data_IF_703317644938
#
_entry.id   IF_703317644938
#
_cell.length_a   1.000
_cell.length_b   1.000
_cell.length_c   1.000
_cell.angle_alpha   90.00
_cell.angle_beta   90.00
_cell.angle_gamma   90.00
#
_symmetry.space_group_name_H-M   'P 1'
#
loop_
_entity.id
_entity.type
_entity.pdbx_description
1 polymer ?
#
# COMPACT_ATOMS: atom_id res chain seq x y z
N UNK A 1 14.93 21.12 -5.21
CA UNK A 1 14.78 20.06 -6.22
C UNK A 1 15.47 20.86 -7.66
N UNK A 2 15.82 19.79 -8.43
CA UNK A 2 16.10 20.40 -10.03
C UNK A 2 15.13 21.02 -10.11
N UNK A 3 14.93 21.74 -11.32
CA UNK A 3 13.50 22.57 -11.95
C UNK A 3 14.37 22.87 -13.39
N UNK A 4 15.55 23.05 -13.60
CA UNK A 4 16.08 23.44 -14.84
C UNK A 4 16.19 22.06 -15.60
N UNK A 5 15.63 21.98 -16.91
CA UNK A 5 15.30 20.57 -17.85
C UNK A 5 16.42 19.69 -18.03
N UNK A 6 17.37 20.64 -18.48
CA UNK A 6 19.21 20.03 -18.31
C UNK A 6 19.52 18.82 -17.36
N UNK A 7 19.08 19.29 -16.35
CA UNK A 7 19.74 19.24 -14.89
C UNK A 7 18.90 17.39 -14.69
N UNK A 8 17.65 17.62 -15.32
CA UNK A 8 16.84 16.47 -14.96
C UNK A 8 16.96 15.32 -16.17
N UNK A 9 17.01 15.56 -17.13
CA UNK A 9 17.02 14.26 -18.64
C UNK A 9 17.95 13.53 -17.86
N UNK A 10 18.91 13.80 -17.61
CA UNK A 10 20.12 12.45 -17.12
C UNK A 10 18.97 11.59 -16.18
N UNK A 11 18.26 11.76 -15.59
CA UNK A 11 17.14 10.98 -15.00
C UNK A 11 15.48 10.52 -15.44
N UNK A 12 16.21 10.74 -17.26
CA UNK A 12 14.57 10.57 -17.98
C UNK A 12 13.74 8.98 -17.57
N UNK A 13 14.46 8.33 -16.63
CA UNK A 13 14.16 6.84 -15.97
C UNK A 13 14.59 6.17 -15.04
N UNK A 14 13.60 6.05 -14.34
CA UNK A 14 14.01 5.47 -12.58
C UNK A 14 13.13 3.95 -12.37
N UNK A 15 13.37 3.37 -11.86
CA UNK A 15 13.15 2.56 -10.56
C UNK A 15 13.44 2.23 -9.85
N UNK A 16 12.62 2.26 -8.45
CA UNK A 16 13.15 1.65 -6.95
C UNK A 16 13.80 0.46 -7.47
N UNK A 17 14.89 0.55 -6.30
CA UNK A 17 15.99 -0.66 -6.02
C UNK A 17 14.81 -1.91 -5.70
N UNK A 18 14.21 -2.05 -4.97
CA UNK A 18 13.31 -2.79 -4.30
C UNK A 18 11.80 -2.25 -4.91
N UNK A 19 11.04 -3.49 -6.09
CA UNK A 19 10.06 -2.80 -6.56
C UNK A 19 9.31 -3.11 -5.07
N UNK A 20 8.05 -2.35 -5.15
CA UNK A 20 6.89 -1.96 -4.20
C UNK A 20 6.51 -3.48 -4.49
N UNK A 21 5.56 -3.82 -3.44
CA UNK A 21 5.16 -4.93 -3.91
C UNK A 21 3.24 -5.01 -3.96
N UNK A 22 2.93 -6.35 -4.86
CA UNK A 22 1.08 -5.99 -4.86
C UNK A 22 1.01 -6.48 -3.61
N UNK A 23 -0.68 -6.09 -3.72
CA UNK A 23 -1.40 -6.26 -2.57
C UNK A 23 -2.53 -5.80 -2.08
N UNK A 24 -3.79 -6.17 -1.23
CA UNK A 24 -5.10 -5.99 -1.11
C UNK A 24 -4.98 -4.49 -0.40
N UNK A 25 -5.85 -3.57 -0.14
CA UNK A 25 -6.37 -2.98 -0.17
C UNK A 25 -6.88 -2.28 1.72
N UNK A 26 -7.24 -3.93 1.48
CA UNK A 26 -7.93 -4.77 2.71
C UNK A 26 -9.23 -3.66 2.94
N UNK A 27 -10.39 -3.99 2.13
CA UNK A 27 -11.60 -3.24 2.03
C UNK A 27 -12.61 -3.27 3.30
N UNK A 28 -12.97 -1.82 3.63
CA UNK A 28 -13.90 -2.18 5.33
C UNK A 28 -15.20 -3.05 4.60
N UNK A 29 -15.55 -3.00 3.96
CA UNK A 29 -16.90 -4.07 4.09
C UNK A 29 -16.86 -5.36 4.13
N UNK A 30 -15.16 -6.17 3.78
CA UNK A 30 -14.67 -7.35 4.42
C UNK A 30 -14.04 -7.73 6.02
N UNK A 31 -14.42 -6.13 6.41
CA UNK A 31 -13.55 -6.11 7.88
C UNK A 31 -12.20 -5.79 7.97
N UNK A 32 -11.19 -5.19 6.88
CA UNK A 32 -10.28 -5.00 6.62
C UNK A 32 -9.48 -6.32 7.12
N UNK A 33 -8.49 -6.26 7.78
CA UNK A 33 -7.73 -7.58 8.11
C UNK A 33 -8.16 -8.30 9.02
N UNK A 34 -9.60 -8.41 9.62
CA UNK A 34 -10.21 -9.40 9.87
C UNK A 34 -10.69 -10.68 8.71
N UNK A 35 -10.53 -10.40 7.49
CA UNK A 35 -11.15 -10.96 6.50
C UNK A 35 -10.36 -12.29 6.37
N UNK A 36 -11.32 -13.54 6.18
CA UNK A 36 -10.48 -14.88 6.07
C UNK A 36 -10.35 -15.24 4.91
N UNK A 37 -9.05 -14.57 4.51
CA UNK A 37 -8.62 -14.82 2.99
C UNK A 37 -8.68 -16.00 2.81
N UNK A 38 -8.06 -16.73 3.68
CA UNK A 38 -7.79 -18.62 3.49
C UNK A 38 -9.48 -19.03 4.33
N UNK A 39 -10.26 -19.78 3.91
CA UNK A 39 -11.49 -20.59 4.68
C UNK A 39 -11.24 -21.64 5.27
N UNK A 40 -9.78 -21.97 4.91
CA UNK A 40 -9.29 -22.50 6.12
C UNK A 40 -8.56 -22.77 7.27
N UNK A 41 -8.01 -21.33 7.61
CA UNK A 41 -6.99 -20.59 8.51
C UNK A 41 -7.91 -19.62 8.80
N UNK A 42 -7.31 -19.05 10.18
CA UNK A 42 -7.83 -17.92 11.21
C UNK A 42 -7.18 -16.72 10.09
N UNK A 43 -7.84 -15.55 10.58
CA UNK A 43 -8.05 -14.36 9.64
C UNK A 43 -6.21 -14.07 10.21
N UNK A 44 -5.68 -13.22 9.32
CA UNK A 44 -4.69 -11.96 10.12
C UNK A 44 -4.18 -11.85 11.31
N UNK A 45 -5.38 -10.93 11.63
CA UNK A 45 -5.72 -10.53 12.93
C UNK A 45 -5.80 -11.57 14.02
N UNK A 46 -6.69 -12.32 13.84
CA UNK A 46 -6.64 -13.34 14.85
C UNK A 46 -5.41 -14.36 15.12
N UNK A 47 -5.01 -14.44 14.06
CA UNK A 47 -2.89 -14.54 14.05
C UNK A 47 -2.50 -14.23 14.92
N UNK A 48 -2.20 -12.62 14.52
CA UNK A 48 -1.43 -12.07 15.04
C UNK A 48 -1.86 -11.51 17.09
N UNK A 49 -3.11 -11.50 17.12
CA UNK A 49 -3.34 -11.53 18.80
C UNK A 49 -3.22 -12.93 19.29
N UNK A 50 -3.30 -14.10 18.73
CA UNK A 50 -2.77 -15.12 19.37
C UNK A 50 -1.71 -15.52 19.77
N UNK A 51 -0.95 -15.25 18.57
CA UNK A 51 0.96 -15.42 18.72
C UNK A 51 1.31 -14.37 19.87
N UNK A 52 0.86 -12.72 20.09
CA UNK A 52 0.83 -11.75 20.64
C UNK A 52 0.71 -12.15 22.34
N UNK A 53 -0.35 -12.97 22.28
CA UNK A 53 -0.99 -13.06 23.81
C UNK A 53 -1.91 -11.99 23.85
N UNK A 54 -2.69 -11.71 23.21
CA UNK A 54 -3.67 -10.92 23.15
C UNK A 54 -5.10 -11.10 22.95
N UNK A 55 -6.13 -10.21 23.55
CA UNK A 55 -7.47 -10.67 23.68
C UNK A 55 -7.89 -11.48 22.28
N UNK A 56 -8.25 -12.48 21.99
CA UNK A 56 -8.44 -12.12 19.89
C UNK A 56 -10.08 -11.72 19.75
N UNK A 57 -10.94 -11.07 20.49
CA UNK A 57 -12.12 -10.65 20.01
C UNK A 57 -11.74 -9.36 20.55
N UNK A 58 -11.26 -8.64 21.60
CA UNK A 58 -11.05 -7.58 21.46
C UNK A 58 -10.31 -6.57 20.51
N UNK A 59 -9.13 -7.08 19.97
CA UNK A 59 -8.58 -7.20 18.95
C UNK A 59 -9.22 -6.66 17.67
N UNK A 60 -9.36 -7.91 17.65
CA UNK A 60 -10.34 -7.86 16.39
C UNK A 60 -11.40 -6.96 16.14
N UNK A 61 -12.10 -6.83 17.18
CA UNK A 61 -13.13 -5.52 17.50
C UNK A 61 -12.51 -4.09 17.52
N UNK A 62 -11.42 -3.99 17.99
CA UNK A 62 -10.33 -2.56 17.43
C UNK A 62 -9.91 -2.31 16.27
N UNK A 63 -9.64 -3.91 15.30
CA UNK A 63 -9.57 -3.42 13.95
C UNK A 63 -10.53 -3.40 13.26
N UNK A 64 -11.64 -3.98 13.51
CA UNK A 64 -13.12 -3.37 13.13
C UNK A 64 -13.25 -2.00 12.78
N UNK A 65 -13.20 -1.56 14.30
CA UNK A 65 -13.80 -0.21 14.18
C UNK A 65 -13.02 0.74 14.35
N UNK A 66 -11.53 0.20 13.78
CA UNK A 66 -10.33 1.41 13.17
C UNK A 66 -10.75 1.55 11.55
N UNK A 67 -10.56 0.51 10.85
CA UNK A 67 -10.69 0.00 9.18
C UNK A 67 -11.52 -1.08 8.73
N UNK A 68 -12.42 -1.60 9.49
CA UNK A 68 -13.16 -2.27 8.78
C UNK A 68 -15.25 -2.01 9.52
N UNK A 69 -15.69 -2.74 9.39
CA UNK A 69 -17.18 -2.98 9.66
C UNK A 69 -17.48 -2.02 10.91
N UNK A 70 -17.24 -2.11 12.42
CA UNK A 70 -17.80 -1.59 13.12
C UNK A 70 -17.41 -0.19 13.27
N UNK A 71 -16.76 0.39 12.14
CA UNK A 71 -16.44 1.68 11.99
C UNK A 71 -17.41 2.12 11.47
N UNK A 72 -18.39 1.91 10.60
CA UNK A 72 -19.65 1.89 9.68
C UNK A 72 -20.90 1.80 11.20
N UNK A 73 -20.82 1.61 12.12
CA UNK A 73 -22.07 1.18 13.41
C UNK A 73 -22.96 1.90 13.16
N UNK A 74 -22.95 3.23 12.84
CA UNK A 74 -23.85 4.56 12.46
C UNK A 74 -24.58 4.08 11.45
N UNK A 75 -23.96 3.22 10.37
CA UNK A 75 -25.00 3.07 8.83
C UNK A 75 -25.91 2.27 8.67
N UNK A 76 -26.83 2.39 7.26
CA UNK A 76 -28.03 1.35 7.30
C UNK A 76 -27.48 0.09 7.49
N UNK A 77 -28.45 -0.51 8.60
CA UNK A 77 -28.12 -2.05 8.63
C UNK A 77 -28.54 -2.51 7.41
N UNK A 78 -28.07 -4.19 7.18
CA UNK A 78 -28.36 -4.63 5.96
C UNK A 78 -27.88 -6.30 6.94
N UNK A 79 -28.40 -7.71 6.02
CA UNK A 79 -28.13 -8.65 6.51
C UNK A 79 -27.38 -9.61 5.46
N UNK A 80 -28.21 -9.26 3.94
CA UNK A 80 -27.58 -10.33 3.12
C UNK A 80 -26.68 -9.66 1.96
N UNK A 81 -25.61 -10.50 2.06
CA UNK A 81 -24.01 -10.21 1.40
C UNK A 81 -24.38 -10.22 -0.01
N UNK A 82 -25.51 -10.56 -0.49
CA UNK A 82 -25.60 -11.25 -1.70
C UNK A 82 -26.34 -10.29 -2.96
N UNK A 83 -27.36 -8.98 -2.45
CA UNK A 83 -27.85 -8.16 -3.38
C UNK A 83 -27.41 -6.68 -2.88
N UNK A 84 -26.94 -6.14 -3.46
CA UNK A 84 -26.67 -4.54 -3.50
C UNK A 84 -28.41 -3.84 -3.58
N UNK A 85 -29.07 -4.39 -3.61
CA UNK A 85 -30.13 -4.11 -3.40
C UNK A 85 -31.15 -3.80 -1.68
N UNK A 86 -31.36 -4.74 -0.80
CA UNK A 86 -30.49 -3.90 0.80
C UNK A 86 -30.08 -2.58 0.82
N UNK A 87 -29.01 -2.20 0.30
CA UNK A 87 -27.84 -1.00 0.54
C UNK A 87 -28.37 -0.10 -0.24
N UNK A 88 -29.08 -0.22 -1.40
CA UNK A 88 -30.09 0.78 -2.49
C UNK A 88 -28.87 1.98 -3.14
N UNK A 89 -27.69 1.54 -3.21
CA UNK A 89 -26.88 2.25 -3.71
C UNK A 89 -25.71 1.79 -4.42
N UNK A 90 -24.98 2.16 -5.78
CA UNK A 90 -24.67 1.56 -6.99
C UNK A 90 -22.98 1.75 -5.71
N UNK A 91 -22.14 0.44 -5.78
CA UNK A 91 -21.15 0.50 -5.31
C UNK A 91 -20.99 0.53 -3.32
N UNK A 92 -22.22 -0.19 -2.99
CA UNK A 92 -22.36 -0.05 -1.62
C UNK A 92 -22.45 -1.90 -1.56
N UNK A 93 -22.11 -2.39 -0.45
CA UNK A 93 -21.91 -3.95 0.01
C UNK A 93 -22.51 -3.63 1.28
N UNK A 94 -23.20 -5.01 1.85
CA UNK A 94 -23.75 -5.25 3.07
C UNK A 94 -22.34 -5.78 3.70
N UNK A 95 -21.73 -4.76 4.35
CA UNK A 95 -20.27 -5.35 5.52
C UNK A 95 -20.81 -6.44 6.92
N UNK A 96 -20.58 -7.61 6.58
CA UNK A 96 -21.14 -8.39 7.80
C UNK A 96 -19.75 -9.29 8.39
N UNK A 97 -19.57 -9.05 9.53
CA UNK A 97 -18.47 -9.59 10.21
C UNK A 97 -18.46 -11.13 10.32
N UNK A 98 -17.29 -11.55 10.35
CA UNK A 98 -17.26 -13.08 10.61
C UNK A 98 -18.21 -13.94 12.12
N UNK A 99 -19.10 -14.80 12.15
CA UNK A 99 -19.90 -14.87 12.95
C UNK A 99 -20.98 -14.14 13.48
N UNK A 100 -21.12 -13.21 12.39
CA UNK A 100 -22.66 -12.53 12.69
C UNK A 100 -23.48 -12.57 11.76
N UNK A 101 -24.97 -12.01 12.06
CA UNK A 101 -25.74 -12.57 10.90
C UNK A 101 -26.75 -11.16 10.32
N UNK A 102 -25.69 -9.87 10.79
CA UNK A 102 -26.12 -8.68 9.82
C UNK A 102 -24.79 -7.66 10.31
N UNK A 103 -25.20 -6.68 9.42
CA UNK A 103 -23.90 -5.67 9.32
C UNK A 103 -24.68 -4.44 9.22
N UNK A 104 -23.58 -3.52 8.22
CA UNK A 104 -24.09 -2.24 7.60
C UNK A 104 -23.58 -1.90 6.43
N UNK A 105 -24.21 -1.15 5.58
CA UNK A 105 -23.88 -0.83 4.16
C UNK A 105 -23.03 -0.19 4.01
N UNK A 106 -21.52 -0.39 3.28
CA UNK A 106 -20.48 0.17 3.17
C UNK A 106 -20.04 0.48 1.90
N UNK A 107 -19.67 1.38 1.58
CA UNK A 107 -19.09 1.93 0.60
C UNK A 107 -18.03 0.79 0.10
N UNK A 108 -17.68 -0.01 -0.95
CA UNK A 108 -16.86 -1.17 -1.54
C UNK A 108 -15.59 -0.66 -1.59
N UNK A 109 -15.45 0.78 -1.94
CA UNK A 109 -14.07 1.29 -2.07
C UNK A 109 -13.30 1.88 -0.96
N UNK A 110 -13.55 2.33 0.09
CA UNK A 110 -12.56 2.96 1.15
C UNK A 110 -12.03 1.43 1.78
N UNK A 111 -11.06 1.51 1.85
CA UNK A 111 -9.86 0.27 2.89
C UNK A 111 -8.77 1.53 3.36
N UNK A 112 -7.63 0.60 3.69
CA UNK A 112 -6.14 1.22 3.78
C UNK A 112 -5.50 0.83 2.45
N UNK A 113 -5.62 1.43 1.48
CA UNK A 113 -4.53 1.67 0.11
C UNK A 113 -3.63 2.65 0.33
N UNK A 114 -3.71 3.37 1.15
CA UNK A 114 -3.03 4.64 1.90
C UNK A 114 -2.27 3.76 2.45
N UNK A 115 -2.30 2.79 3.20
CA UNK A 115 -0.98 2.27 4.18
C UNK A 115 -0.22 1.18 3.30
N UNK A 116 -1.00 0.60 2.63
CA UNK A 116 -0.33 -0.58 2.25
C UNK A 116 0.39 0.11 0.71
N UNK A 117 0.07 0.89 0.50
CA UNK A 117 0.81 1.74 -1.08
C UNK A 117 2.34 2.00 -0.08
N UNK A 118 2.11 2.70 0.77
CA UNK A 118 3.71 3.06 1.48
C UNK A 118 4.45 1.73 2.45
N UNK A 119 3.59 1.24 2.62
CA UNK A 119 4.43 -0.19 3.30
C UNK A 119 5.03 -0.66 2.29
N UNK A 120 4.40 -1.26 1.04
CA UNK A 120 5.04 -1.54 -0.18
C UNK A 120 6.10 -0.98 -0.50
N UNK A 121 6.49 0.25 -0.34
CA UNK A 121 7.62 1.03 -0.65
C UNK A 121 8.63 0.57 0.48
N UNK A 122 8.41 0.95 1.49
CA UNK A 122 8.90 1.02 2.69
C UNK A 122 9.94 -0.12 3.36
N UNK A 123 9.23 -1.59 2.74
CA UNK A 123 9.35 -2.82 3.50
C UNK A 123 10.01 -3.74 2.42
N UNK A 124 10.18 -4.77 2.78
CA UNK A 124 10.87 -5.97 1.49
C UNK A 124 9.70 -6.55 1.87
N UNK A 125 9.41 -7.10 0.52
CA UNK A 125 8.10 -7.72 0.33
C UNK A 125 7.89 -9.48 1.28
N UNK A 126 7.31 -9.64 1.75
CA UNK A 126 7.09 -10.93 2.66
C UNK A 126 7.14 -12.36 1.25
N UNK A 127 7.74 -13.37 1.51
CA UNK A 127 7.87 -14.03 0.39
C UNK A 127 7.70 -15.91 1.35
N UNK A 128 7.54 -16.02 2.45
CA UNK A 128 7.41 -16.97 3.23
C UNK A 128 6.66 -17.18 3.96
N UNK A 129 6.10 -18.65 4.61
CA UNK A 129 5.39 -18.62 5.41
C UNK A 129 6.65 -18.39 6.70
N UNK A 130 5.86 -18.07 8.12
CA UNK A 130 6.81 -17.49 9.18
C UNK A 130 6.32 -18.25 10.36
N UNK A 131 6.46 -19.27 10.87
CA UNK A 131 5.88 -19.21 12.56
C UNK A 131 6.29 -18.12 13.53
N UNK A 132 5.48 -18.22 14.23
CA UNK A 132 5.90 -17.24 15.45
C UNK A 132 4.90 -17.63 16.53
N UNK A 133 5.84 -18.12 17.71
CA UNK A 133 4.77 -18.46 18.78
C UNK A 133 3.65 -19.60 18.77
N UNK A 134 3.95 -20.14 17.58
CA UNK A 134 3.02 -21.32 17.51
C UNK A 134 2.33 -21.05 16.56
N UNK A 135 2.18 -19.79 15.70
CA UNK A 135 1.22 -19.41 14.45
C UNK A 135 1.74 -19.43 13.42
N UNK A 136 1.35 -20.06 12.70
CA UNK A 136 1.84 -19.52 11.19
C UNK A 136 1.08 -18.38 10.48
N UNK A 137 2.02 -17.72 9.91
CA UNK A 137 1.58 -16.60 9.27
C UNK A 137 1.69 -16.85 7.94
N UNK A 138 1.13 -17.21 6.74
CA UNK A 138 1.53 -16.78 5.64
C UNK A 138 2.06 -15.41 4.87
N UNK A 139 2.67 -15.33 3.78
CA UNK A 139 3.26 -13.93 3.41
C UNK A 139 2.32 -13.07 3.00
N UNK A 140 0.63 -13.47 2.21
CA UNK A 140 -0.11 -12.65 2.62
C UNK A 140 -0.72 -12.18 3.44
N UNK A 141 -0.71 -12.71 5.00
CA UNK A 141 -1.07 -12.47 6.20
C UNK A 141 0.45 -11.18 6.84
N UNK A 142 1.34 -11.23 6.48
CA UNK A 142 2.45 -10.65 6.91
C UNK A 142 2.21 -9.09 5.89
N UNK A 143 1.56 -9.24 4.75
CA UNK A 143 1.60 -8.14 4.17
C UNK A 143 -0.04 -7.57 4.68
N UNK A 144 -1.12 -8.28 5.17
CA UNK A 144 -2.08 -7.43 5.38
C UNK A 144 -1.35 -7.00 7.14
N UNK A 145 -0.82 -7.67 8.23
CA UNK A 145 -0.06 -7.05 9.46
C UNK A 145 0.60 -5.73 9.17
N UNK A 146 1.42 -5.74 8.12
CA UNK A 146 2.22 -4.95 8.32
C UNK A 146 1.89 -3.64 6.89
N UNK A 147 0.97 -3.48 6.36
CA UNK A 147 -1.19 -2.78 5.94
C UNK A 147 -1.13 -2.01 7.34
N UNK A 148 -1.27 -2.63 8.25
CA UNK A 148 -2.58 -2.11 9.44
C UNK A 148 -1.71 -1.46 10.09
N UNK A 149 -0.47 -2.09 10.29
CA UNK A 149 0.71 -1.64 11.22
C UNK A 149 0.85 0.45 10.54
N UNK A 150 0.97 0.46 9.48
CA UNK A 150 0.99 1.57 8.64
C UNK A 150 0.00 2.46 8.70
N UNK A 151 -1.14 1.58 8.65
CA UNK A 151 -2.58 2.53 9.28
C UNK A 151 -2.58 2.95 10.65
N UNK A 152 -1.97 2.18 11.11
CA UNK A 152 -1.84 2.77 12.62
C UNK A 152 -1.19 3.21 12.81
N UNK A 153 0.19 3.51 12.35
CA UNK A 153 1.76 4.19 12.47
C UNK A 153 1.56 5.38 12.81
N UNK A 154 0.25 6.72 12.09
CA UNK A 154 0.52 8.00 11.72
C UNK A 154 1.63 8.55 11.57
N UNK A 155 1.85 8.18 10.31
CA UNK A 155 3.23 8.80 9.52
C UNK A 155 2.65 10.26 9.68
N UNK A 156 4.06 10.92 9.03
CA UNK A 156 3.71 11.96 8.76
C UNK A 156 4.40 12.26 7.19
N UNK A 157 3.59 12.66 6.30
CA UNK A 157 3.35 12.07 5.17
C UNK A 157 3.72 13.88 4.26
N UNK A 158 4.49 14.05 3.24
CA UNK A 158 4.48 15.47 2.24
C UNK A 158 3.34 14.99 1.11
N UNK A 159 2.11 16.07 0.97
CA UNK A 159 0.96 15.40 0.00
C UNK A 159 1.01 17.09 -0.87
N UNK A 160 1.00 16.62 -2.25
CA UNK A 160 0.64 17.81 -3.21
C UNK A 160 -0.76 17.26 -3.84
N UNK A 161 -1.18 18.08 -4.26
CA UNK A 161 -2.56 18.06 -5.43
C UNK A 161 -3.87 17.76 -3.72
N UNK A 162 -5.13 17.92 -4.07
CA UNK A 162 -6.13 17.50 -3.02
C UNK A 162 -7.43 17.04 -4.31
N UNK A 163 -8.00 15.76 -3.29
CA UNK A 163 -9.01 15.09 -4.01
C UNK A 163 -10.53 16.44 -4.50
N UNK A 164 -10.64 15.97 -5.68
CA UNK A 164 -11.68 16.38 -6.17
C UNK A 164 -13.39 16.00 -5.95
N UNK A 165 -13.68 16.49 -4.98
CA UNK A 165 -15.20 15.85 -4.53
C UNK A 165 -16.33 16.53 -5.49
N UNK A 166 -16.08 16.95 -6.50
CA UNK A 166 -17.23 17.33 -7.24
C UNK A 166 -17.32 16.90 -8.68
N UNK A 167 -18.36 16.99 -9.29
CA UNK A 167 -19.04 16.09 -10.69
C UNK A 167 -19.11 17.34 -11.21
N UNK A 168 -18.68 18.05 -11.35
CA UNK A 168 -18.33 19.61 -12.32
C UNK A 168 -17.19 18.78 -13.33
N UNK A 169 -17.39 18.62 -14.50
CA UNK A 169 -16.58 18.05 -15.55
C UNK A 169 -16.41 18.97 -16.42
N UNK A 170 -17.15 20.06 -16.16
CA UNK A 170 -17.34 21.50 -17.51
C UNK A 170 -15.57 21.53 -17.77
N UNK A 171 -15.35 21.76 -19.01
CA UNK A 171 -14.23 22.00 -19.80
C UNK A 171 -14.23 23.32 -20.43
N UNK A 172 -13.10 23.77 -20.82
CA UNK A 172 -12.26 24.85 -21.63
C UNK A 172 -12.94 24.72 -23.27
N UNK A 173 -12.34 25.62 -23.87
CA UNK A 173 -12.23 25.51 -24.96
C UNK A 173 -11.17 24.47 -25.77
N UNK A 174 -10.42 24.39 -24.94
CA UNK A 174 -9.04 23.64 -25.06
C UNK A 174 -8.80 22.27 -24.88
N UNK A 175 -10.07 21.53 -23.83
CA UNK A 175 -10.63 20.39 -23.20
C UNK A 175 -10.22 19.91 -21.98
N UNK A 176 -9.60 20.91 -20.79
CA UNK A 176 -8.69 21.30 -19.61
C UNK A 176 -10.46 21.52 -18.90
N UNK A 177 -10.59 21.09 -17.58
CA UNK A 177 -11.54 21.23 -17.23
C UNK A 177 -11.41 22.70 -16.17
N UNK A 178 -12.31 23.29 -16.06
CA UNK A 178 -12.73 24.69 -15.99
C UNK A 178 -12.01 25.29 -14.48
N UNK A 179 -12.56 23.90 -13.46
CA UNK A 179 -12.45 23.94 -11.95
C UNK A 179 -10.80 23.55 -12.02
N UNK A 180 -9.69 24.44 -11.47
CA UNK A 180 -8.51 24.39 -11.00
C UNK A 180 -8.71 22.89 -9.95
N UNK A 181 -8.88 22.49 -9.23
CA UNK A 181 -8.96 21.17 -8.78
C UNK A 181 -9.15 19.88 -9.28
N UNK A 182 -9.79 19.90 -10.04
CA UNK A 182 -10.02 18.72 -11.32
C UNK A 182 -8.25 19.11 -12.16
N UNK A 183 -7.73 20.34 -12.09
CA UNK A 183 -6.40 20.05 -12.92
C UNK A 183 -5.07 19.73 -11.98
N UNK A 184 -5.29 19.98 -10.42
CA UNK A 184 -4.38 18.87 -10.03
C UNK A 184 -4.19 17.20 -10.24
N UNK A 185 -3.12 16.79 -10.26
CA UNK A 185 -1.75 17.97 -10.11
C UNK A 185 -1.11 18.41 -11.09
N UNK A 186 -0.25 19.25 -11.47
CA UNK A 186 0.10 19.75 -12.85
C UNK A 186 0.88 18.86 -13.31
N UNK A 187 1.41 19.06 -14.87
CA UNK A 187 2.62 17.72 -15.44
C UNK A 187 3.63 18.23 -14.52
N UNK A 188 3.93 19.52 -14.36
CA UNK A 188 5.55 20.02 -14.14
C UNK A 188 5.86 19.37 -12.83
N UNK A 189 4.77 19.60 -11.81
CA UNK A 189 5.20 19.48 -10.34
C UNK A 189 5.12 17.70 -10.59
N UNK A 190 4.20 16.81 -11.32
CA UNK A 190 4.29 15.55 -11.59
C UNK A 190 5.79 15.12 -11.92
N UNK A 191 6.42 16.03 -13.04
CA UNK A 191 7.44 15.85 -13.77
C UNK A 191 8.69 15.84 -12.59
N UNK A 192 8.99 17.06 -12.49
CA UNK A 192 9.53 17.37 -11.42
C UNK A 192 9.70 16.28 -9.81
N UNK A 193 8.61 16.34 -9.48
CA UNK A 193 9.08 15.23 -8.25
C UNK A 193 9.47 13.98 -9.06
N UNK A 194 8.65 13.16 -9.79
CA UNK A 194 9.62 11.85 -10.47
C UNK A 194 11.15 11.81 -10.17
N UNK A 195 11.41 13.00 -11.37
CA UNK A 195 12.72 12.98 -11.74
C UNK A 195 13.82 12.80 -10.53
N UNK A 196 13.35 13.90 -9.43
CA UNK A 196 13.82 14.34 -8.59
C UNK A 196 13.95 12.99 -7.47
N UNK A 197 12.92 12.88 -7.12
CA UNK A 197 12.45 11.75 -5.60
C UNK A 197 12.58 10.60 -6.05
N UNK A 198 12.52 9.87 -7.35
CA UNK A 198 12.70 8.40 -7.91
C UNK A 198 13.86 8.66 -8.79
N UNK A 199 14.26 9.19 -9.66
CA UNK A 199 15.69 9.62 -10.24
C UNK A 199 16.87 9.80 -9.40
N UNK A 200 16.72 10.76 -8.71
CA UNK A 200 17.85 11.43 -8.20
C UNK A 200 18.11 10.87 -6.69
N UNK A 201 17.48 10.73 -5.86
CA UNK A 201 17.20 10.51 -4.58
C UNK A 201 16.67 8.95 -4.26
N UNK A 202 16.23 7.98 -5.05
CA UNK A 202 15.79 6.62 -5.12
C UNK A 202 15.00 6.58 -4.29
N UNK A 203 13.73 7.40 -3.90
CA UNK A 203 12.84 7.58 -2.91
C UNK A 203 11.70 7.31 -3.68
N UNK A 204 10.63 6.90 -2.92
CA UNK A 204 9.18 5.76 -3.80
C UNK A 204 8.58 7.06 -3.20
N UNK A 205 7.34 7.06 -4.26
CA UNK A 205 6.18 8.26 -4.28
C UNK A 205 4.75 7.17 -4.46
N UNK A 206 3.84 7.38 -3.95
CA UNK A 206 2.52 7.21 -4.24
C UNK A 206 1.60 8.29 -5.06
N UNK A 207 0.81 8.06 -6.10
CA UNK A 207 -0.09 8.51 -6.38
C UNK A 207 -1.55 7.93 -6.56
N UNK A 208 -2.21 8.52 -6.16
CA UNK A 208 -3.64 8.62 -6.86
C UNK A 208 -3.44 8.32 -7.69
N UNK A 209 -3.88 7.27 -8.93
CA UNK A 209 -4.14 7.19 -10.74
C UNK A 209 -5.46 7.52 -10.60
N UNK A 210 -6.55 7.89 -10.47
CA UNK A 210 -7.58 7.60 -10.61
C UNK A 210 -7.96 9.26 -10.30
N UNK A 211 -8.96 10.29 -11.28
CA UNK A 211 -9.15 11.73 -11.10
C UNK A 211 -10.44 11.32 -10.08
N UNK A 212 -11.11 10.04 -10.32
CA UNK A 212 -12.66 10.17 -9.62
C UNK A 212 -12.78 10.47 -8.31
N UNK A 213 -13.82 10.14 -7.74
CA UNK A 213 -14.14 10.14 -6.60
C UNK A 213 -13.36 9.39 -5.24
N UNK A 214 -13.30 8.23 -5.58
CA UNK A 214 -12.35 7.29 -4.90
C UNK A 214 -11.16 7.48 -5.25
N UNK A 215 -10.35 7.47 -4.20
CA UNK A 215 -9.17 7.99 -4.01
C UNK A 215 -8.43 6.35 -4.01
N UNK A 216 -7.65 5.89 -4.95
CA UNK A 216 -6.96 4.90 -5.03
C UNK A 216 -5.48 4.83 -4.94
N UNK A 217 -4.64 5.02 -3.93
CA UNK A 217 -2.64 4.58 -3.52
C UNK A 217 -2.31 4.06 -4.54
N UNK A 218 -1.54 3.92 -4.96
CA UNK A 218 -0.66 3.26 -5.70
C UNK A 218 0.78 3.56 -5.38
N UNK A 219 1.31 2.54 -5.41
CA UNK A 219 3.04 2.78 -4.63
C UNK A 219 3.37 2.82 -6.49
N UNK A 220 4.61 3.68 -6.70
CA UNK A 220 4.92 3.90 -8.27
C UNK A 220 6.37 3.19 -8.06
N UNK A 221 6.71 2.19 -8.87
CA UNK A 221 7.87 1.11 -9.16
C UNK A 221 8.89 1.68 -9.74
N UNK A 222 8.10 2.72 -11.10
CA UNK A 222 9.20 3.08 -11.96
C UNK A 222 8.51 4.20 -12.86
N UNK A 223 9.96 4.98 -13.71
CA UNK A 223 8.83 5.93 -14.20
C UNK A 223 9.73 5.75 -15.82
N UNK A 224 9.69 5.90 -17.16
CA UNK A 224 10.37 6.33 -17.96
C UNK A 224 9.86 7.70 -19.12
N UNK A 225 10.56 8.28 -19.33
CA UNK A 225 10.47 9.64 -20.59
C UNK A 225 10.60 9.13 -22.15
N UNK A 226 9.34 8.43 -22.65
CA UNK A 226 10.25 7.74 -23.89
C UNK A 226 9.94 8.59 -25.02
N UNK A 227 9.46 10.12 -24.78
CA UNK A 227 9.32 10.88 -25.92
C UNK A 227 9.42 12.21 -25.12
N UNK A 228 11.15 13.19 -25.57
CA UNK A 228 11.01 14.68 -25.23
C UNK A 228 11.69 15.06 -26.03
N UNK A 229 10.81 16.34 -26.65
CA UNK A 229 11.67 17.53 -27.70
C UNK A 229 10.98 18.54 -27.74
N UNK A 230 11.83 19.60 -28.05
CA UNK A 230 11.32 20.89 -27.53
C UNK A 230 10.45 21.51 -28.94
N UNK A 231 9.79 22.28 -28.58
CA UNK A 231 8.51 23.14 -29.61
C UNK A 231 9.15 24.61 -28.90
N UNK A 232 8.66 25.52 -30.20
CA UNK A 232 8.71 26.69 -30.40
C UNK A 232 7.33 27.21 -29.71
N UNK A 233 6.86 28.57 -29.71
CA UNK A 233 5.66 29.07 -29.51
C UNK A 233 5.13 29.04 -30.67
N UNK A 234 5.21 29.29 -31.69
CA UNK A 234 4.66 28.94 -33.13
C UNK A 234 3.97 27.91 -33.44
N UNK A 235 4.78 26.62 -33.07
CA UNK A 235 4.45 25.12 -33.12
C UNK A 235 3.20 24.80 -32.07
N UNK A 236 3.36 25.67 -31.11
CA UNK A 236 2.10 25.10 -30.00
C UNK A 236 1.30 25.95 -30.15
N UNK A 237 1.00 27.19 -30.84
CA UNK A 237 0.03 27.99 -31.20
C UNK A 237 -1.00 27.67 -32.43
N UNK A 238 0.18 27.09 -33.17
CA UNK A 238 -0.39 26.73 -34.49
C UNK A 238 -1.15 24.76 -34.59
N UNK A 239 -0.27 23.97 -33.74
CA UNK A 239 -0.99 22.80 -33.70
C UNK A 239 -1.90 22.00 -32.60
N UNK A 240 -1.55 22.85 -31.17
CA UNK A 240 -1.80 22.36 -30.08
C UNK A 240 -2.93 23.46 -29.30
N UNK A 241 -2.37 24.28 -29.36
CA UNK A 241 -3.62 26.01 -28.25
C UNK A 241 -3.61 27.03 -29.62
N UNK A 242 -4.43 26.91 -30.83
CA UNK A 242 -4.66 27.56 -31.74
C UNK A 242 -5.00 29.02 -30.67
N UNK A 243 -4.18 30.08 -31.58
CA UNK A 243 -4.51 31.53 -31.45
C UNK A 243 -3.15 32.62 -31.29
N UNK A 244 -3.14 33.62 -31.09
CA UNK A 244 -1.84 34.26 -31.49
C UNK A 244 -0.39 34.58 -30.19
N UNK A 245 -1.07 33.58 -29.46
CA UNK A 245 -0.28 34.05 -28.49
C UNK A 245 -0.05 32.39 -27.54
N UNK A 246 0.64 31.72 -27.01
CA UNK A 246 -0.09 30.95 -25.40
C UNK A 246 -0.72 31.73 -24.46
N UNK A 247 -1.82 30.31 -24.00
CA UNK A 247 -3.16 31.17 -23.42
C UNK A 247 -2.70 31.31 -22.18
N UNK A 248 -1.63 30.09 -21.20
CA UNK A 248 -1.84 29.84 -20.12
C UNK A 248 -0.59 30.38 -18.78
N UNK A 249 0.40 30.21 -19.65
CA UNK A 249 1.95 30.87 -18.97
C UNK A 249 2.58 31.64 -20.01
N UNK A 250 2.35 33.38 -19.71
CA UNK A 250 2.61 34.36 -20.42
C UNK A 250 4.54 34.41 -20.04
N UNK A 251 4.52 33.71 -19.13
CA UNK A 251 6.08 34.07 -18.70
C UNK A 251 7.14 32.78 -19.35
N UNK A 252 6.42 31.44 -20.06
CA UNK A 252 6.49 30.67 -20.91
C UNK A 252 7.30 31.53 -21.82
N UNK A 253 8.39 30.97 -22.33
CA UNK A 253 9.29 31.28 -23.51
C UNK A 253 10.00 30.25 -24.60
N UNK A 254 9.57 29.06 -24.42
CA UNK A 254 9.81 27.48 -25.31
C UNK A 254 9.22 26.73 -24.29
N UNK A 255 8.53 25.30 -25.02
CA UNK A 255 8.27 24.51 -24.19
C UNK A 255 9.12 23.08 -24.65
N UNK A 256 8.72 22.07 -23.86
CA UNK A 256 9.08 20.37 -24.36
C UNK A 256 8.02 19.50 -23.93
N UNK A 257 7.56 19.12 -25.45
CA UNK A 257 6.36 17.79 -25.30
C UNK A 257 7.05 16.62 -24.47
N UNK A 258 6.20 15.73 -23.97
CA UNK A 258 6.84 14.71 -23.01
C UNK A 258 5.57 13.47 -22.82
N UNK A 259 5.92 12.48 -23.22
CA UNK A 259 5.35 11.05 -23.29
C UNK A 259 6.20 10.12 -21.70
N UNK A 260 5.46 9.86 -20.89
CA UNK A 260 5.98 9.78 -19.66
C UNK A 260 5.27 7.85 -19.80
N UNK A 261 5.67 7.57 -19.40
CA UNK A 261 5.30 5.57 -18.97
C UNK A 261 5.78 6.30 -17.58
N UNK A 262 4.82 5.66 -16.61
CA UNK A 262 4.37 5.34 -14.68
C UNK A 262 4.37 4.12 -14.71
N UNK A 263 4.59 3.29 -13.89
CA UNK A 263 4.58 2.02 -13.51
C UNK A 263 4.26 2.00 -11.73
N UNK A 264 3.54 1.18 -11.91
CA UNK A 264 3.02 0.73 -10.02
C UNK A 264 2.92 -0.56 -9.95
N UNK A 265 2.35 -0.48 -9.15
CA UNK A 265 2.33 -1.98 -8.10
C UNK A 265 0.85 -1.94 -8.18
N UNK A 266 0.30 -3.58 -8.75
CA UNK A 266 -0.87 -3.49 -8.92
C UNK A 266 -2.38 -3.97 -7.39
N UNK A 267 -3.06 -3.45 -7.08
CA UNK A 267 -4.17 -3.90 -6.68
C UNK A 267 -4.15 -5.33 -6.55
N UNK A 268 -4.54 -6.22 -5.43
CA UNK A 268 -4.53 -8.05 -5.73
C UNK A 268 -5.56 -7.85 -4.52
N UNK A 269 -6.64 -8.93 -4.20
CA UNK A 269 -7.00 -9.02 -3.67
C UNK A 269 -6.98 -11.28 -3.17
N UNK A 270 -6.16 -11.35 -4.36
CA UNK A 270 -5.61 -12.84 -4.45
C UNK A 270 -4.35 -12.98 -3.77
N UNK A 271 -4.05 -14.33 -3.13
CA UNK A 271 -2.64 -14.18 -2.62
C UNK A 271 -1.81 -14.67 -3.50
N UNK A 272 -2.42 -15.66 -4.61
CA UNK A 272 -1.95 -16.51 -5.74
C UNK A 272 -1.56 -15.21 -6.51
N UNK A 273 -1.59 -14.84 -6.68
CA UNK A 273 -0.44 -13.91 -8.06
C UNK A 273 0.71 -12.94 -7.26
N UNK A 274 1.06 -13.07 -6.39
CA UNK A 274 1.91 -13.05 -5.88
C UNK A 274 3.14 -14.34 -6.37
N UNK A 275 2.87 -15.28 -6.57
CA UNK A 275 3.48 -16.50 -6.81
C UNK A 275 3.67 -17.06 -7.77
N UNK A 276 2.80 -16.65 -9.12
CA UNK A 276 2.92 -17.31 -10.23
C UNK A 276 2.87 -16.26 -11.26
N UNK A 277 2.76 -14.61 -11.43
CA UNK A 277 2.94 -14.15 -12.30
C UNK A 277 3.73 -12.59 -11.81
N UNK A 278 4.61 -12.47 -11.54
CA UNK A 278 5.23 -11.08 -11.21
C UNK A 278 4.69 -10.32 -12.35
N UNK A 279 4.46 -10.54 -13.74
CA UNK A 279 4.04 -9.37 -14.82
C UNK A 279 2.40 -9.22 -14.37
N UNK A 280 1.66 -9.80 -13.88
CA UNK A 280 0.39 -9.31 -13.10
C UNK A 280 0.51 -8.42 -11.62
N UNK A 281 1.55 -8.04 -10.91
CA UNK A 281 2.01 -7.61 -9.92
C UNK A 281 2.08 -5.99 -10.46
N UNK A 282 2.04 -5.70 -11.70
CA UNK A 282 2.69 -4.06 -11.86
C UNK A 282 1.52 -3.65 -13.33
N UNK A 283 1.02 -2.26 -13.06
CA UNK A 283 0.22 -1.69 -14.02
C UNK A 283 1.45 -0.23 -14.51
N UNK A 284 0.64 -0.31 -15.48
CA UNK A 284 0.47 1.66 -16.57
C UNK A 284 -0.05 1.99 -16.78
N UNK A 285 0.83 3.56 -16.89
CA UNK A 285 -0.29 4.87 -17.74
C UNK A 285 0.60 5.29 -18.44
N UNK A 286 0.04 6.18 -19.65
CA UNK A 286 0.83 6.81 -20.42
C UNK A 286 0.36 8.30 -20.35
N UNK A 287 1.12 9.45 -19.85
CA UNK A 287 0.69 10.55 -19.57
C UNK A 287 1.49 11.28 -20.42
N UNK A 288 0.92 12.33 -21.33
CA UNK A 288 1.13 13.22 -22.10
C UNK A 288 0.91 14.50 -22.10
N UNK A 289 2.23 15.37 -21.97
CA UNK A 289 1.81 16.73 -21.38
C UNK A 289 3.41 17.44 -22.11
N UNK A 290 2.61 18.92 -21.86
CA UNK A 290 3.45 20.01 -22.14
C UNK A 290 4.09 20.44 -21.21
N UNK A 291 5.57 20.75 -20.85
CA UNK A 291 6.37 21.46 -20.19
C UNK A 291 7.04 23.12 -20.52
N UNK A 292 6.05 23.84 -19.28
CA UNK A 292 6.35 25.32 -19.90
C UNK A 292 7.78 25.93 -19.56
N UNK A 293 8.84 26.42 -19.82
CA UNK A 293 9.93 26.71 -19.97
C UNK A 293 10.16 28.50 -19.60
N UNK A 294 10.93 28.83 -18.77
CA UNK A 294 11.34 30.44 -18.81
C UNK A 294 12.71 30.06 -19.51
N UNK A 295 13.55 31.54 -19.94
CA UNK A 295 14.71 31.55 -20.90
C UNK A 295 15.62 30.72 -20.31
N UNK A 296 15.86 30.28 -19.38
CA UNK A 296 16.97 29.53 -18.30
C UNK A 296 16.71 28.15 -18.27
N UNK A 297 15.76 27.46 -19.46
CA UNK A 297 15.11 26.25 -18.94
C UNK A 297 14.90 25.40 -18.06
N UNK A 298 14.38 26.21 -17.01
CA UNK A 298 13.93 26.26 -15.69
C UNK A 298 12.28 25.75 -16.06
N UNK A 299 11.43 24.57 -15.71
CA UNK A 299 10.33 24.31 -15.59
C UNK A 299 10.02 25.33 -14.91
N UNK A 300 8.91 25.63 -15.41
CA UNK A 300 7.38 27.19 -14.54
C UNK A 300 6.28 26.54 -14.33
N UNK A 301 5.80 25.65 -15.49
CA UNK A 301 4.23 24.70 -15.23
C UNK A 301 4.33 23.94 -16.38
N UNK A 302 3.24 23.08 -16.77
CA UNK A 302 3.02 22.76 -17.91
C UNK A 302 1.44 22.22 -17.94
N UNK A 303 1.18 21.68 -18.95
CA UNK A 303 -0.26 21.46 -19.34
C UNK A 303 -0.51 20.17 -19.89
N UNK A 304 -1.73 19.34 -19.20
CA UNK A 304 -1.73 18.00 -19.74
C UNK A 304 -2.33 17.76 -21.33
N UNK A 305 -2.34 17.16 -21.96
CA UNK A 305 -2.68 16.39 -23.43
C UNK A 305 -3.44 15.67 -23.60
N UNK A 306 -4.36 16.04 -24.48
CA UNK A 306 -5.34 14.52 -24.53
C UNK A 306 -5.74 14.59 -24.11
N UNK A 307 -6.14 12.94 -23.63
CA UNK A 307 -6.74 12.18 -22.79
C UNK A 307 -6.26 12.44 -21.61
N UNK A 308 -5.13 12.68 -21.59
CA UNK A 308 -4.59 13.26 -20.10
C UNK A 308 -4.94 14.44 -19.41
N UNK A 309 -5.58 15.03 -19.98
CA UNK A 309 -6.53 16.38 -19.55
C UNK A 309 -7.44 16.10 -18.42
N UNK A 310 -7.88 14.75 -18.96
CA UNK A 310 -8.85 14.33 -17.99
C UNK A 310 -8.50 12.72 -17.31
N UNK A 311 -7.47 12.26 -17.28
CA UNK A 311 -7.20 10.94 -16.78
C UNK A 311 -5.54 11.38 -16.59
N UNK A 312 -5.68 11.89 -15.24
CA UNK A 312 -3.90 12.01 -14.81
C UNK A 312 -4.41 12.11 -13.50
N UNK A 313 -3.08 11.69 -12.40
CA UNK A 313 -2.84 11.55 -11.12
C UNK A 313 -3.48 12.88 -10.48
N UNK A 314 -4.18 13.09 -9.81
CA UNK A 314 -4.67 14.35 -8.46
C UNK A 314 -4.50 14.80 -7.34
N UNK A 315 -3.27 13.03 -6.78
CA UNK A 315 -2.47 13.58 -5.75
C UNK A 315 -1.55 12.78 -5.73
N UNK A 316 -0.48 13.55 -5.30
CA UNK A 316 0.95 12.87 -4.86
C UNK A 316 1.89 13.22 -3.34
N UNK A 317 2.04 11.86 -3.07
CA UNK A 317 2.45 11.82 -1.97
C UNK A 317 3.85 10.95 -1.09
N UNK A 318 4.03 11.10 0.08
CA UNK A 318 5.33 10.19 0.53
C UNK A 318 5.50 10.63 1.81
N UNK A 319 5.66 9.15 2.46
CA UNK A 319 5.91 9.37 4.08
C UNK A 319 7.32 10.09 4.06
N UNK A 320 7.52 11.00 5.31
CA UNK A 320 8.59 10.86 5.80
C UNK A 320 10.32 10.67 6.50
N UNK A 321 8.95 9.09 6.89
CA UNK A 321 10.17 8.19 7.58
C UNK A 321 8.90 6.89 7.21
N UNK A 322 10.09 5.50 8.10
CA UNK A 322 9.01 4.34 8.56
C UNK A 322 8.84 4.63 9.84
N UNK A 323 7.73 3.50 10.29
CA UNK A 323 7.31 3.30 12.07
C UNK A 323 8.59 3.47 12.86
N UNK A 324 8.87 4.24 13.81
CA UNK A 324 9.74 4.47 14.46
C UNK A 324 9.64 2.92 15.69
N UNK A 325 10.94 1.98 15.36
CA UNK A 325 11.22 0.48 16.02
C UNK A 325 10.52 0.12 16.99
N UNK A 326 10.13 1.08 17.95
CA UNK A 326 9.31 0.85 19.18
C UNK A 326 7.76 1.33 19.29
N UNK A 327 7.55 1.53 18.00
CA UNK A 327 6.30 1.92 17.45
C UNK A 327 4.89 0.90 18.10
N UNK A 328 3.52 1.21 18.63
CA UNK A 328 2.96 0.18 19.26
C UNK A 328 1.66 1.78 19.09
N UNK A 329 0.50 0.63 18.16
CA UNK A 329 -0.32 1.30 17.28
C UNK A 329 -2.07 1.43 18.62
N UNK A 330 -2.54 2.33 18.59
CA UNK A 330 -3.57 2.01 19.59
C UNK A 330 -4.45 1.38 19.68
N UNK A 331 -4.64 -0.09 18.49
CA UNK A 331 -5.09 -1.66 18.68
C UNK A 331 -4.29 -2.21 19.72
N UNK A 332 -2.86 -1.68 19.65
CA UNK A 332 -1.91 -3.12 20.39
C UNK A 332 -1.01 -3.81 19.51
N UNK A 333 -0.64 -3.24 18.20
CA UNK A 333 0.12 -3.76 17.69
C UNK A 333 1.65 -3.44 17.34
N UNK A 334 2.66 -4.24 17.73
CA UNK A 334 3.98 -3.63 18.01
C UNK A 334 5.06 -3.54 16.68
N UNK A 335 5.49 -2.64 16.25
CA UNK A 335 6.32 -2.69 14.64
C UNK A 335 7.61 -3.87 15.09
N UNK A 336 7.81 -3.66 16.25
CA UNK A 336 9.01 -4.80 16.44
C UNK A 336 8.63 -6.28 16.04
N UNK A 337 7.04 -6.57 16.09
CA UNK A 337 6.67 -7.77 15.77
C UNK A 337 6.78 -7.98 14.60
N UNK A 338 5.93 -7.27 14.13
CA UNK A 338 5.81 -6.63 12.10
C UNK A 338 7.63 -7.05 11.84
N UNK A 339 8.25 -5.91 11.95
CA UNK A 339 9.75 -6.18 11.40
C UNK A 339 9.98 -7.99 11.89
N UNK A 340 9.98 -8.46 13.09
CA UNK A 340 10.36 -9.96 12.94
C UNK A 340 9.57 -10.43 11.54
N UNK A 341 8.81 -10.69 11.22
CA UNK A 341 7.63 -11.12 10.74
C UNK A 341 7.91 -10.90 9.15
N UNK A 342 8.46 -9.98 8.99
CA UNK A 342 8.71 -9.42 7.30
C UNK A 342 10.21 -10.35 7.25
N UNK A 343 11.17 -9.38 8.46
CA UNK A 343 12.46 -10.14 8.42
C UNK A 343 12.51 -11.81 8.00
N UNK A 344 12.20 -12.42 8.60
CA UNK A 344 11.97 -14.02 8.66
C UNK A 344 11.39 -14.46 7.44
N UNK A 345 10.22 -13.76 6.61
CA UNK A 345 9.41 -14.02 5.60
C UNK A 345 10.40 -13.79 4.35
N UNK A 346 11.01 -12.51 4.04
CA UNK A 346 11.96 -12.41 3.40
C UNK A 346 13.18 -12.60 2.84
N UNK A 347 13.82 -13.49 4.26
CA UNK A 347 14.80 -14.90 4.31
C UNK A 347 14.25 -16.23 3.62
N UNK A 348 12.94 -16.32 3.81
CA UNK A 348 12.36 -17.78 3.91
C UNK A 348 13.06 -18.99 4.93
N UNK A 349 13.53 -17.79 5.97
CA UNK A 349 14.34 -18.89 7.18
C UNK A 349 13.21 -19.77 7.61
N UNK A 350 13.56 -21.02 7.91
CA UNK A 350 12.83 -22.07 8.45
C UNK A 350 12.82 -21.86 9.53
N UNK A 351 12.18 -21.80 11.17
CA UNK A 351 12.39 -21.55 11.87
C UNK A 351 12.88 -23.16 12.73
N UNK A 352 13.95 -23.10 13.03
CA UNK A 352 14.48 -24.14 13.79
C UNK A 352 13.68 -24.46 15.20
N UNK A 353 13.14 -25.54 14.88
CA UNK A 353 12.37 -26.28 15.92
C UNK A 353 13.06 -25.84 17.41
N UNK A 354 12.52 -25.42 18.36
CA UNK A 354 12.77 -24.95 19.47
C UNK A 354 13.07 -26.65 20.04
N UNK A 355 14.18 -26.87 20.16
CA UNK A 355 14.69 -28.50 20.80
C UNK A 355 13.79 -28.53 22.02
N UNK A 356 12.73 -29.67 21.61
CA UNK A 356 11.90 -30.00 23.07
C UNK A 356 13.71 -30.53 24.28
N UNK A 357 13.45 -30.13 25.30
CA UNK A 357 14.22 -30.39 26.33
C UNK A 357 13.75 -31.90 26.40
N UNK A 358 15.19 -32.66 26.04
CA UNK A 358 14.51 -34.50 26.38
C UNK A 358 14.28 -34.67 27.35
N UNK A 359 12.87 -35.38 27.88
CA UNK A 359 12.39 -35.74 29.39
C UNK A 359 14.05 -36.40 29.77
N UNK A 360 14.33 -35.32 31.36
CA UNK A 360 15.13 -35.63 31.93
C UNK A 360 14.51 -37.34 32.26
N UNK A 361 15.77 -38.38 32.37
CA UNK A 361 15.72 -40.08 32.83
C UNK A 361 15.47 -39.89 33.82
N UNK A 362 14.08 -40.60 34.20
CA UNK A 362 13.17 -40.98 35.70
C UNK A 362 14.30 -41.77 36.78
N UNK A 363 15.16 -41.15 37.85
CA UNK A 363 15.91 -41.83 38.36
C UNK A 363 15.78 -43.45 38.92
N UNK A 364 16.71 -44.00 38.35
CA UNK A 364 16.99 -45.36 38.59
C UNK A 364 16.81 -45.77 39.84
N UNK A 365 15.94 -47.16 40.24
CA UNK A 365 15.52 -47.35 41.56
C UNK A 365 16.96 -47.91 42.17
N UNK A 366 17.26 -47.76 43.87
CA UNK A 366 18.19 -48.21 43.98
C UNK A 366 18.07 -49.94 44.50
N UNK A 367 18.97 -50.35 44.35
CA UNK A 367 19.09 -52.04 44.45
C UNK A 367 18.51 -52.64 45.71
N UNK A 368 17.62 -53.36 45.44
CA UNK A 368 17.28 -53.86 47.19
C UNK A 368 18.50 -54.85 47.84
N UNK A 369 18.09 -54.19 49.19
CA UNK A 369 19.48 -55.37 49.77
C UNK A 369 19.26 -56.34 49.89
N UNK A 370 20.52 -57.35 49.65
CA UNK A 370 20.82 -58.73 50.18
C UNK A 370 19.98 -59.28 51.75
N UNK A 371 19.05 -60.33 51.71
CA UNK A 371 19.07 -61.04 52.93
C UNK A 371 20.18 -61.37 53.80
N UNK A 372 20.45 -60.84 54.78
CA UNK A 372 21.15 -61.06 55.57
C UNK A 372 21.27 -63.29 56.60
N UNK A 373 22.44 -63.35 56.39
CA UNK A 373 22.67 -64.97 56.92
C UNK A 373 22.74 -65.53 58.46
N UNK A 374 21.09 -66.04 58.50
CA UNK A 374 21.40 -66.31 59.76
C UNK A 374 22.32 -66.92 61.17
N UNK A 375 22.59 -66.70 62.32
CA UNK A 375 23.69 -67.27 63.20
C UNK A 375 24.25 -68.63 63.19
N UNK A 376 25.32 -68.76 63.40
CA UNK A 376 25.84 -69.80 63.93
C UNK A 376 25.60 -70.57 65.18
N UNK A 377 25.27 -71.97 65.83
CA UNK A 377 25.65 -71.78 67.49
C UNK A 377 27.53 -72.10 67.42
N UNK A 378 27.48 -71.27 68.85
CA UNK A 378 28.67 -71.70 69.55
C UNK A 378 29.04 -72.60 69.59
N UNK A 379 30.55 -73.67 69.78
CA UNK A 379 30.88 -75.03 70.26
C UNK A 379 31.21 -74.39 72.16
N UNK A 380 30.68 -75.83 72.95
CA UNK A 380 31.16 -76.08 74.33
C UNK A 380 32.25 -75.45 74.60
#
# INVERSE_FOLDING_TARGET
MYRNLDDLIPYHKAGLKHAPWAGSYWPRYKDGINFQWNPQEPSPAEKYATAAGLDVKAFMDAVSKRSGVLRHSTDKRCSDDSDDSECGGDGMRCGVRAGESSGYCIDEYPGICHAWAVAAIAEFEPKCAVTWNGVTFQAFDIKALVSQMYDGAELRTIVTGTQCRQDDDTVDKYGRFTDAIRRDISPAVLHIALLNAMGRFNKGLVLDIDPATPVWNHPVTSYEILQLHELDEDYVTTHMFPGDHYPFNKDAKSFAYVLLQVTWASKTDDPRVAEVDRRAETSYNYYEYLLELDAHRNIIGGEWLRRTQQDHPDILWFPTHTPEAHKQTSIGMKYTNIQYLIKHSTHCDTPTPASTPSPTPAPTPAPTPAPTPAPTPAPT
#
